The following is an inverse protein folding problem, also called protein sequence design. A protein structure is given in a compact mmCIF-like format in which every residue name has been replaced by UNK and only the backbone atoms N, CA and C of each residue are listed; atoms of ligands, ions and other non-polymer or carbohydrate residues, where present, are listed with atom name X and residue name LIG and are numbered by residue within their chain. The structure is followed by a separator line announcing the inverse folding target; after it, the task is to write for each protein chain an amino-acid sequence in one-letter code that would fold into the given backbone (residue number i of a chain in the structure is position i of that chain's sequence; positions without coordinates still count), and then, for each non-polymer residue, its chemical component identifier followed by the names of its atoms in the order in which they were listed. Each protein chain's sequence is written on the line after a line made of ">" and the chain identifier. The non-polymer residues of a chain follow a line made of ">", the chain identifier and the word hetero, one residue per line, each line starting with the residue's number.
data_IF_660610232655
#
_entry.id   IF_660610232655
#
_cell.length_a   1.000
_cell.length_b   1.000
_cell.length_c   1.000
_cell.angle_alpha   90.00
_cell.angle_beta   90.00
_cell.angle_gamma   90.00
#
_symmetry.space_group_name_H-M   'P 1'
#
loop_
_entity.id
_entity.type
_entity.pdbx_description
1 polymer ?
#
# COMPACT_ATOMS: atom_id res chain seq x y z
N UNK A 1 13.85 30.26 -48.36
CA UNK A 1 14.63 29.58 -47.74
C UNK A 1 15.16 30.62 -45.72
N UNK A 2 15.51 29.46 -44.94
CA UNK A 2 15.15 30.73 -43.75
C UNK A 2 13.75 30.73 -42.90
N UNK A 3 13.22 30.53 -42.02
CA UNK A 3 13.46 29.43 -40.75
C UNK A 3 12.87 28.82 -40.95
N UNK A 4 12.90 27.55 -40.69
CA UNK A 4 11.76 26.03 -40.20
C UNK A 4 12.55 25.42 -38.83
N UNK A 5 13.15 26.19 -38.44
CA UNK A 5 14.10 25.87 -37.22
C UNK A 5 13.81 27.06 -36.06
N UNK A 6 12.74 27.54 -35.51
CA UNK A 6 12.58 28.23 -34.02
C UNK A 6 13.49 26.79 -33.12
N UNK A 7 14.02 26.47 -32.84
CA UNK A 7 14.54 26.25 -31.78
C UNK A 7 14.13 26.65 -30.48
N UNK A 8 12.77 26.71 -30.39
CA UNK A 8 12.20 26.66 -28.73
C UNK A 8 12.83 25.34 -28.79
N UNK A 9 14.03 24.60 -28.42
CA UNK A 9 14.34 23.55 -27.51
C UNK A 9 13.59 23.96 -26.24
N UNK A 10 12.65 23.44 -25.58
CA UNK A 10 12.03 23.16 -24.51
C UNK A 10 13.14 22.54 -24.02
N UNK A 11 14.12 22.97 -23.36
CA UNK A 11 14.95 21.95 -22.67
C UNK A 11 14.03 21.39 -21.40
N UNK A 12 13.24 20.56 -21.77
CA UNK A 12 12.06 19.65 -20.34
C UNK A 12 13.28 19.58 -19.76
N UNK A 13 14.14 19.58 -18.72
CA UNK A 13 14.63 19.53 -17.82
C UNK A 13 14.18 18.59 -16.87
N UNK A 14 15.29 17.39 -17.18
CA UNK A 14 15.25 16.34 -16.93
C UNK A 14 15.34 16.47 -15.32
N UNK A 15 14.49 16.57 -14.79
CA UNK A 15 13.91 16.95 -13.08
C UNK A 15 14.63 15.33 -13.10
N UNK A 16 15.40 15.01 -12.84
CA UNK A 16 16.17 13.28 -12.00
C UNK A 16 16.16 13.29 -10.51
N UNK A 17 14.89 12.62 -10.57
CA UNK A 17 14.85 12.23 -9.16
C UNK A 17 15.36 11.17 -9.01
N UNK A 18 16.11 11.06 -7.89
CA UNK A 18 17.13 10.04 -7.27
C UNK A 18 17.03 9.71 -5.92
N UNK A 19 17.38 8.06 -5.79
CA UNK A 19 17.20 7.73 -4.67
C UNK A 19 18.32 7.31 -4.20
N UNK A 20 18.63 7.58 -2.55
CA UNK A 20 20.00 7.62 -1.70
C UNK A 20 19.33 6.36 -1.09
N UNK A 21 20.68 5.47 -1.02
CA UNK A 21 20.21 4.30 -0.09
C UNK A 21 19.21 3.58 0.05
N UNK A 22 18.29 3.63 -1.09
CA UNK A 22 17.07 2.89 -0.69
C UNK A 22 15.88 3.50 0.38
N UNK A 23 16.47 4.55 0.89
CA UNK A 23 15.68 4.91 2.25
C UNK A 23 15.40 6.56 1.86
N UNK A 24 15.45 7.71 1.01
CA UNK A 24 15.41 8.67 0.68
C UNK A 24 15.28 8.65 -0.51
N UNK A 25 14.19 9.38 -1.11
CA UNK A 25 13.89 9.77 -2.63
C UNK A 25 14.15 11.33 -3.00
N UNK A 26 14.75 11.81 -3.69
CA UNK A 26 15.79 13.50 -3.55
C UNK A 26 14.67 13.97 -5.02
N UNK A 27 13.96 15.23 -4.96
CA UNK A 27 13.75 15.46 -6.05
C UNK A 27 13.73 17.00 -6.28
N UNK A 28 14.62 17.66 -7.34
CA UNK A 28 14.09 19.16 -7.34
C UNK A 28 12.80 19.81 -7.96
N UNK A 29 12.47 20.76 -7.08
CA UNK A 29 11.29 21.87 -7.70
C UNK A 29 11.35 23.08 -7.37
N UNK A 30 11.09 23.45 -8.16
CA UNK A 30 10.70 25.16 -8.59
C UNK A 30 11.77 26.02 -7.71
N UNK A 31 11.21 26.01 -6.36
CA UNK A 31 11.53 26.61 -5.21
C UNK A 31 12.91 25.74 -4.17
N UNK A 32 13.13 24.94 -4.80
CA UNK A 32 14.07 24.24 -4.13
C UNK A 32 14.50 22.73 -4.55
N UNK A 33 14.44 22.10 -3.29
CA UNK A 33 14.82 20.80 -3.31
C UNK A 33 14.10 19.63 -2.17
N UNK A 34 13.10 18.77 -2.38
CA UNK A 34 12.41 17.67 -2.27
C UNK A 34 12.91 16.70 -2.00
N UNK A 35 13.01 16.30 -0.31
CA UNK A 35 13.32 14.80 0.17
C UNK A 35 12.69 14.13 1.01
N UNK A 36 12.34 12.89 0.95
CA UNK A 36 11.27 11.96 1.28
C UNK A 36 11.60 10.92 1.41
N UNK A 37 11.14 11.00 3.03
CA UNK A 37 11.65 9.16 3.83
C UNK A 37 10.73 8.16 2.97
N UNK A 38 11.10 7.93 2.27
CA UNK A 38 10.33 6.54 1.80
C UNK A 38 9.51 5.55 2.47
N UNK A 39 10.29 5.15 3.23
CA UNK A 39 9.77 4.04 4.31
C UNK A 39 8.30 4.85 5.02
N UNK A 40 8.20 5.93 5.50
CA UNK A 40 7.27 7.31 6.25
C UNK A 40 6.51 7.64 5.40
N UNK A 41 6.90 7.73 3.83
CA UNK A 41 5.68 8.08 3.00
C UNK A 41 4.71 7.65 2.54
N UNK A 42 5.53 5.70 2.46
CA UNK A 42 5.07 4.88 1.77
C UNK A 42 4.16 4.44 3.71
N UNK A 43 4.34 4.27 4.53
CA UNK A 43 3.43 4.06 5.67
C UNK A 43 2.39 5.23 6.09
N UNK A 44 2.28 6.38 5.37
CA UNK A 44 1.64 7.14 5.64
C UNK A 44 0.52 7.36 4.23
N UNK A 45 0.94 6.66 3.23
CA UNK A 45 -0.50 6.55 2.36
C UNK A 45 -1.06 5.54 2.58
N UNK A 46 -0.27 4.40 2.81
CA UNK A 46 -1.13 3.01 3.61
C UNK A 46 -1.81 3.36 4.49
N UNK A 47 -1.96 4.46 5.73
CA UNK A 47 -2.38 4.31 6.31
C UNK A 47 -3.51 5.11 6.52
N UNK A 48 -3.72 6.34 5.48
CA UNK A 48 -4.82 7.44 5.27
C UNK A 48 -5.66 6.54 4.17
N UNK A 49 -4.91 5.64 3.45
CA UNK A 49 -5.83 4.54 2.53
C UNK A 49 -6.79 4.02 3.61
N UNK A 50 -6.18 3.26 4.67
CA UNK A 50 -6.80 2.07 5.73
C UNK A 50 -8.22 3.24 6.07
N UNK A 51 -7.56 4.16 6.67
CA UNK A 51 -8.39 4.95 7.42
C UNK A 51 -10.05 5.33 6.33
N UNK A 52 -9.85 5.40 5.30
CA UNK A 52 -10.27 5.49 4.47
C UNK A 52 -11.54 4.84 4.09
N UNK A 53 -10.72 3.48 4.08
CA UNK A 53 -11.59 2.69 3.38
C UNK A 53 -12.13 1.67 4.59
N UNK A 54 -11.75 1.77 6.07
CA UNK A 54 -12.86 1.61 7.65
C UNK A 54 -13.27 2.56 7.52
N UNK A 55 -13.58 3.69 7.18
CA UNK A 55 -14.72 5.06 7.50
C UNK A 55 -15.82 4.69 6.49
N UNK A 56 -15.51 4.29 5.13
CA UNK A 56 -16.42 4.20 4.19
C UNK A 56 -17.23 2.44 3.92
N UNK A 57 -16.34 1.56 4.41
CA UNK A 57 -17.02 0.37 4.76
C UNK A 57 -17.17 -0.21 3.44
N UNK A 58 -16.20 0.02 2.46
CA UNK A 58 -15.34 -0.57 1.27
C UNK A 58 -14.19 -0.95 1.15
N UNK A 59 -13.85 -1.96 1.33
CA UNK A 59 -12.52 -2.58 1.52
C UNK A 59 -12.52 -3.61 0.54
N UNK A 60 -12.14 -3.53 -0.23
CA UNK A 60 -11.48 -4.11 -1.73
C UNK A 60 -10.30 -5.35 -1.15
N UNK A 61 -11.38 -6.88 -1.08
CA UNK A 61 -10.09 -7.61 -1.09
C UNK A 61 -9.68 -8.29 -2.45
N UNK A 62 -8.73 -8.59 -2.85
CA UNK A 62 -7.64 -9.84 -3.66
C UNK A 62 -8.23 -11.17 -3.08
N UNK A 63 -8.82 -11.68 -4.00
CA UNK A 63 -9.01 -13.27 -3.52
C UNK A 63 -7.65 -14.34 -4.06
N UNK A 64 -6.80 -14.95 -2.95
CA UNK A 64 -5.95 -15.54 -2.98
C UNK A 64 -6.55 -16.77 -4.35
N UNK A 65 -5.24 -17.27 -4.73
CA UNK A 65 -5.61 -18.78 -6.04
C UNK A 65 -5.79 -20.06 -5.35
N UNK A 66 -5.33 -20.00 -3.98
CA UNK A 66 -5.04 -20.99 -2.65
C UNK A 66 -5.40 -20.60 -1.54
N UNK A 67 -6.11 -20.99 -0.69
CA UNK A 67 -6.54 -20.21 0.58
C UNK A 67 -5.15 -21.13 1.38
N UNK A 68 -4.98 -19.97 2.31
CA UNK A 68 -3.94 -20.26 3.16
C UNK A 68 -4.36 -20.66 4.78
N UNK A 69 -3.84 -21.49 5.12
CA UNK A 69 -3.94 -22.74 6.41
C UNK A 69 -2.81 -21.71 7.53
N UNK A 70 -3.53 -21.10 8.11
CA UNK A 70 -2.10 -20.80 9.48
C UNK A 70 -3.01 -21.46 10.81
N UNK A 71 -2.06 -21.55 11.10
CA UNK A 71 -2.31 -22.57 12.60
C UNK A 71 -1.86 -21.55 14.00
N UNK A 72 -2.54 -21.68 14.99
CA UNK A 72 -2.62 -20.62 15.88
C UNK A 72 -3.02 -21.76 17.17
N UNK A 73 -2.36 -20.61 18.31
CA UNK A 73 -2.79 -21.44 19.94
C UNK A 73 -4.33 -20.93 19.95
N UNK A 74 -4.78 -21.37 21.21
CA UNK A 74 -5.95 -20.95 21.75
C UNK A 74 -6.18 -19.70 22.12
N UNK A 75 -5.39 -19.48 22.94
CA UNK A 75 -5.28 -18.06 22.98
C UNK A 75 -5.38 -16.80 21.90
N UNK A 76 -4.08 -17.03 20.79
CA UNK A 76 -4.67 -16.47 19.56
C UNK A 76 -5.50 -16.87 18.96
N UNK A 77 -6.52 -17.79 18.80
CA UNK A 77 -7.49 -17.81 18.19
C UNK A 77 -8.85 -16.91 18.62
N UNK A 78 -8.62 -16.95 19.71
CA UNK A 78 -9.75 -16.05 21.01
C UNK A 78 -9.26 -14.64 20.48
N UNK A 79 -8.61 -14.32 20.50
CA UNK A 79 -8.07 -13.01 19.55
C UNK A 79 -8.30 -12.69 18.58
N UNK A 80 -7.73 -13.68 17.82
CA UNK A 80 -8.01 -13.37 16.12
C UNK A 80 -9.84 -13.52 16.17
N UNK A 81 -10.79 -13.90 16.75
CA UNK A 81 -12.18 -14.06 16.77
C UNK A 81 -12.27 -12.65 17.11
N UNK A 82 -11.82 -12.50 18.27
CA UNK A 82 -12.61 -10.39 18.55
C UNK A 82 -11.89 -9.53 17.42
N UNK A 83 -10.72 -9.67 16.92
CA UNK A 83 -10.56 -9.43 15.81
C UNK A 83 -11.09 -9.91 14.41
N UNK A 84 -11.27 -10.42 14.38
CA UNK A 84 -12.14 -10.73 13.03
C UNK A 84 -13.19 -9.71 12.09
N UNK A 85 -13.79 -9.30 12.92
CA UNK A 85 -14.92 -8.13 12.31
C UNK A 85 -13.87 -6.92 11.48
N UNK A 86 -13.17 -6.43 12.72
CA UNK A 86 -12.20 -5.59 11.98
C UNK A 86 -11.16 -5.60 10.66
N UNK A 87 -10.65 -6.84 10.67
CA UNK A 87 -9.87 -7.82 9.61
C UNK A 87 -10.70 -7.43 8.58
N UNK A 88 -11.73 -8.09 8.80
CA UNK A 88 -12.87 -8.37 7.35
C UNK A 88 -13.26 -6.63 6.82
N UNK A 89 -13.55 -5.73 8.00
CA UNK A 89 -13.74 -4.37 7.27
C UNK A 89 -12.64 -3.98 6.92
N UNK A 90 -11.37 -4.68 6.74
CA UNK A 90 -9.91 -4.06 5.83
C UNK A 90 -9.60 -4.95 4.98
N UNK A 91 -10.14 -5.65 4.67
CA UNK A 91 -10.42 -6.61 3.65
C UNK A 91 -9.81 -8.12 3.34
N UNK A 92 -9.78 -8.50 4.46
CA UNK A 92 -9.18 -10.21 4.69
C UNK A 92 -10.55 -10.74 4.31
N UNK A 93 -10.53 -11.80 4.43
CA UNK A 93 -12.10 -12.70 3.72
C UNK A 93 -11.29 -14.42 4.20
N UNK A 94 -12.04 -14.03 5.48
CA UNK A 94 -12.18 -15.79 6.15
C UNK A 94 -13.31 -16.76 5.62
N UNK A 95 -12.71 -18.16 5.00
CA UNK A 95 -13.52 -18.98 4.69
C UNK A 95 -13.83 -19.87 6.22
N UNK A 96 -13.00 -20.63 6.71
CA UNK A 96 -13.43 -21.22 8.09
C UNK A 96 -12.61 -21.14 8.88
N UNK A 97 -13.24 -20.71 10.44
CA UNK A 97 -12.12 -21.54 11.85
C UNK A 97 -12.30 -21.98 12.41
N UNK A 98 -11.61 -22.70 12.71
CA UNK A 98 -11.59 -24.39 13.44
C UNK A 98 -10.73 -23.83 14.92
N UNK A 99 -10.44 -24.66 15.79
CA UNK A 99 -10.08 -24.38 17.09
C UNK A 99 -8.36 -24.24 17.05
N UNK A 100 -7.90 -24.75 16.28
CA UNK A 100 -6.18 -24.73 15.96
C UNK A 100 -5.98 -23.88 14.94
N UNK A 101 -6.85 -23.58 13.97
CA UNK A 101 -6.27 -22.72 12.41
C UNK A 101 -7.20 -22.18 11.97
N UNK A 102 -6.88 -21.37 11.02
CA UNK A 102 -8.12 -20.37 10.02
C UNK A 102 -7.62 -20.80 8.80
N UNK A 103 -8.34 -20.59 7.94
CA UNK A 103 -8.75 -20.00 6.19
C UNK A 103 -8.69 -18.56 6.35
N UNK A 104 -7.51 -18.32 5.14
CA UNK A 104 -7.88 -16.77 4.43
C UNK A 104 -7.59 -16.99 3.59
N UNK A 105 -9.37 -16.97 2.56
CA UNK A 105 -8.83 -17.03 1.20
C UNK A 105 -8.80 -15.66 0.54
N UNK A 106 -8.72 -13.97 1.07
CA UNK A 106 -8.55 -13.11 0.18
C UNK A 106 -8.24 -12.01 1.31
N UNK A 107 -6.81 -11.62 0.81
CA UNK A 107 -6.05 -10.47 1.52
C UNK A 107 -6.89 -9.13 1.30
N UNK A 108 -6.93 -7.85 1.68
CA UNK A 108 -6.62 -6.01 1.30
C UNK A 108 -5.75 -6.00 -0.29
N UNK A 109 -6.49 -5.33 -1.08
CA UNK A 109 -5.72 -5.26 -2.40
C UNK A 109 -3.89 -4.40 -2.62
N UNK A 110 -4.17 -3.72 -1.32
CA UNK A 110 -3.31 -2.29 -1.11
C UNK A 110 -1.96 -3.35 -0.21
N UNK A 111 -1.84 -4.70 0.28
CA UNK A 111 -1.09 -4.82 0.88
C UNK A 111 0.17 -5.54 0.23
#
# INVERSE_FOLDING_TARGET
>A
TSSLFNDEDVEQAIQKTYQIHKKYIVSPIKSGMVIVDQQRAHQRILYEQFLLNMTVNQASSQQLLFPLNLFYSSDEMTLIEELKPSLETTGFVFDEAQTDHIVISGIPVNI
#
